data_IF_528118572441
#
_entry.id   IF_528118572441
#
_cell.length_a   1.000
_cell.length_b   1.000
_cell.length_c   1.000
_cell.angle_alpha   90.00
_cell.angle_beta   90.00
_cell.angle_gamma   90.00
#
_symmetry.space_group_name_H-M   'P 1'
#
loop_
_entity.id
_entity.type
_entity.pdbx_description
1 polymer ?
#
# COMPACT_ATOMS: atom_id res chain seq x y z
N UNK A 1 10.15 27.57 -17.72
CA UNK A 1 10.84 28.67 -16.61
C UNK A 1 10.94 29.89 -17.24
N UNK A 2 10.95 30.50 -17.95
CA UNK A 2 10.99 31.80 -18.39
C UNK A 2 9.44 32.88 -18.21
N UNK A 3 8.73 31.78 -18.55
CA UNK A 3 7.04 32.56 -18.35
C UNK A 3 6.82 32.33 -17.09
N UNK A 4 7.06 31.87 -16.10
CA UNK A 4 6.82 32.57 -14.66
C UNK A 4 7.37 33.40 -13.80
N UNK A 5 8.92 33.44 -14.82
CA UNK A 5 9.27 34.98 -14.06
C UNK A 5 9.21 36.37 -15.00
N UNK A 6 8.42 35.96 -16.19
CA UNK A 6 7.87 37.43 -16.90
C UNK A 6 6.54 37.33 -15.91
N UNK A 7 5.91 36.49 -15.64
CA UNK A 7 4.51 36.63 -14.14
C UNK A 7 4.63 37.34 -13.28
N UNK A 8 5.91 36.85 -12.62
CA UNK A 8 6.55 37.36 -11.17
C UNK A 8 6.85 38.84 -11.43
N UNK A 9 7.65 38.96 -12.58
CA UNK A 9 8.01 40.47 -12.74
C UNK A 9 7.11 41.41 -13.02
N UNK A 10 5.74 41.08 -13.74
CA UNK A 10 4.83 41.93 -14.26
C UNK A 10 4.02 41.79 -12.80
N UNK A 11 3.79 40.92 -11.78
CA UNK A 11 3.44 40.97 -10.48
C UNK A 11 3.81 41.24 -9.28
N UNK A 12 5.87 41.72 -9.50
CA UNK A 12 5.95 42.34 -8.46
C UNK A 12 5.95 43.66 -8.68
N UNK A 13 5.36 44.40 -9.77
CA UNK A 13 5.34 45.87 -10.53
C UNK A 13 3.79 46.15 -10.36
N UNK A 14 2.81 45.27 -10.34
CA UNK A 14 1.43 45.32 -9.60
C UNK A 14 1.59 45.45 -8.64
N UNK A 15 2.42 44.51 -7.28
CA UNK A 15 2.23 45.48 -5.61
C UNK A 15 3.24 46.31 -5.84
N UNK A 16 4.27 46.49 -6.36
CA UNK A 16 5.07 48.11 -5.79
C UNK A 16 3.97 49.44 -6.11
N UNK A 17 2.92 49.46 -7.62
CA UNK A 17 2.00 50.24 -7.77
C UNK A 17 0.96 50.23 -6.34
N UNK A 18 0.71 49.10 -6.02
CA UNK A 18 -0.44 49.09 -4.82
C UNK A 18 0.65 49.27 -3.50
N UNK A 19 1.29 49.38 -3.49
CA UNK A 19 2.14 50.01 -2.12
C UNK A 19 2.55 51.33 -1.98
N UNK A 20 2.70 51.96 -3.08
CA UNK A 20 3.05 53.25 -3.64
C UNK A 20 1.31 54.18 -3.82
N UNK A 21 0.47 53.50 -3.59
CA UNK A 21 -1.10 54.23 -4.03
C UNK A 21 -1.37 53.76 -2.19
N UNK A 22 -1.22 53.10 -1.51
CA UNK A 22 -1.55 52.79 -0.37
C UNK A 22 -0.78 52.91 0.79
N UNK A 23 0.57 53.74 0.19
CA UNK A 23 1.60 53.87 0.57
C UNK A 23 1.58 55.12 2.34
N UNK A 24 -0.06 56.00 2.47
CA UNK A 24 -0.65 56.27 3.42
C UNK A 24 -0.20 55.87 4.88
N UNK A 25 0.02 56.66 5.62
CA UNK A 25 0.26 56.53 6.92
C UNK A 25 -0.96 56.52 7.94
N UNK A 26 -1.15 55.19 7.94
CA UNK A 26 -2.58 55.18 8.98
C UNK A 26 -2.38 54.33 10.42
N UNK A 27 -2.83 55.28 11.37
CA UNK A 27 -3.14 54.67 12.65
C UNK A 27 -4.29 53.10 13.17
N UNK A 28 -2.89 52.48 13.45
CA UNK A 28 -3.66 50.77 13.49
C UNK A 28 -3.73 50.71 14.85
N UNK A 29 -4.92 50.71 15.48
CA UNK A 29 -4.97 50.26 17.11
C UNK A 29 -5.17 48.68 17.12
N UNK A 30 -4.01 47.70 18.01
CA UNK A 30 -4.02 46.57 18.39
C UNK A 30 -4.73 46.37 19.52
N UNK A 31 -4.92 45.22 20.64
CA UNK A 31 -5.50 45.17 21.69
C UNK A 31 -4.72 45.65 22.98
N UNK A 32 -3.07 46.27 22.35
CA UNK A 32 -2.62 46.41 23.47
C UNK A 32 -1.44 47.52 23.23
N UNK A 33 -1.65 48.09 21.90
CA UNK A 33 -0.78 48.42 21.44
C UNK A 33 -1.29 49.69 19.70
N UNK A 34 -0.79 51.06 19.54
CA UNK A 34 -1.28 51.56 18.22
C UNK A 34 0.17 51.81 17.41
N UNK A 35 0.00 51.72 16.54
CA UNK A 35 1.09 51.78 15.95
C UNK A 35 0.86 52.46 14.67
N UNK A 36 1.66 53.33 13.78
CA UNK A 36 1.47 54.23 12.77
C UNK A 36 2.45 53.61 11.69
N UNK A 37 1.49 52.96 10.66
CA UNK A 37 2.15 52.26 9.33
C UNK A 37 1.32 52.60 8.91
N UNK A 38 2.17 52.35 6.92
CA UNK A 38 1.62 52.12 6.14
C UNK A 38 0.54 51.21 5.64
N UNK A 39 -0.87 51.85 5.22
CA UNK A 39 -1.96 50.41 4.66
C UNK A 39 -1.43 49.57 4.07
N UNK A 40 -0.38 49.67 3.25
CA UNK A 40 0.23 48.48 2.40
C UNK A 40 1.07 47.68 2.96
N UNK A 41 1.86 47.64 4.43
CA UNK A 41 2.49 47.13 5.18
C UNK A 41 1.60 46.32 5.96
N UNK A 42 0.40 47.27 6.46
CA UNK A 42 -0.51 46.40 7.51
C UNK A 42 -0.96 44.95 6.10
N UNK A 43 -1.84 45.08 5.04
CA UNK A 43 -2.05 44.35 3.99
C UNK A 43 -1.68 43.36 3.68
N UNK A 44 -0.04 43.73 3.36
CA UNK A 44 1.09 42.74 3.18
C UNK A 44 1.15 41.61 3.91
N UNK A 45 1.45 42.37 4.99
CA UNK A 45 2.00 41.43 6.74
C UNK A 45 0.67 40.19 6.64
N UNK A 46 -0.85 41.00 6.63
CA UNK A 46 -1.89 40.51 6.89
C UNK A 46 -1.92 38.72 6.18
N UNK A 47 -1.67 39.61 5.10
CA UNK A 47 -1.75 38.16 3.86
C UNK A 47 -0.82 37.38 3.95
N UNK A 48 0.46 37.69 3.80
CA UNK A 48 1.68 36.89 4.13
C UNK A 48 1.46 35.68 5.41
N UNK A 49 0.74 36.40 6.53
CA UNK A 49 0.49 35.65 7.55
C UNK A 49 -0.44 34.85 7.66
N UNK A 50 -1.16 35.14 6.68
CA UNK A 50 -2.71 33.92 6.05
C UNK A 50 -1.69 33.20 5.67
N UNK A 51 -0.88 33.31 4.24
CA UNK A 51 -0.23 32.01 3.45
C UNK A 51 0.39 31.41 4.32
N UNK A 52 1.06 32.17 5.52
CA UNK A 52 2.37 31.36 6.18
C UNK A 52 1.53 30.10 7.01
N UNK A 53 0.77 30.45 7.82
CA UNK A 53 -0.39 29.82 8.48
C UNK A 53 -1.54 28.47 7.43
N UNK A 54 -1.64 28.61 6.43
CA UNK A 54 -2.38 27.93 5.24
C UNK A 54 -0.86 26.91 4.92
N UNK A 55 0.53 27.12 4.84
CA UNK A 55 1.33 26.39 4.70
C UNK A 55 1.32 25.67 5.29
N UNK A 56 1.51 25.95 6.35
CA UNK A 56 2.27 25.06 7.44
C UNK A 56 1.14 23.80 7.65
N UNK A 57 -0.56 24.29 7.68
CA UNK A 57 -1.37 23.61 7.41
C UNK A 57 -0.98 22.40 5.74
N UNK A 58 -0.85 22.63 5.09
CA UNK A 58 -0.18 22.08 3.99
C UNK A 58 0.66 21.21 4.29
N UNK A 59 1.42 21.42 4.81
CA UNK A 59 2.86 20.75 5.54
C UNK A 59 2.72 19.95 6.46
N UNK A 60 1.62 19.91 7.40
CA UNK A 60 0.66 18.80 8.14
C UNK A 60 0.43 18.24 7.67
N UNK A 61 -0.25 18.34 6.74
CA UNK A 61 -1.09 17.85 5.87
C UNK A 61 -0.13 16.13 5.10
N UNK A 62 0.81 16.87 4.51
CA UNK A 62 1.56 16.20 3.91
C UNK A 62 2.22 15.34 4.58
N UNK A 63 2.97 15.72 6.15
CA UNK A 63 3.32 14.41 6.83
C UNK A 63 2.37 13.65 7.27
N UNK A 64 1.28 14.06 7.46
CA UNK A 64 -0.09 12.93 7.80
C UNK A 64 0.02 11.72 6.58
N UNK A 65 -0.21 12.49 5.20
CA UNK A 65 -0.22 11.67 4.01
C UNK A 65 1.18 10.42 4.11
N UNK A 66 2.23 10.97 4.20
CA UNK A 66 3.43 10.36 4.30
C UNK A 66 3.26 8.74 4.94
N UNK A 67 3.15 9.11 6.42
CA UNK A 67 3.09 8.53 7.46
C UNK A 67 1.86 7.06 6.86
N UNK A 68 0.79 7.48 6.69
CA UNK A 68 -0.08 6.90 5.75
C UNK A 68 0.21 6.05 4.92
N UNK A 69 1.13 6.63 3.70
CA UNK A 69 1.41 5.59 2.65
C UNK A 69 2.64 4.80 3.57
N UNK A 70 3.38 5.43 4.13
CA UNK A 70 4.44 3.80 4.86
C UNK A 70 3.76 2.99 5.59
N UNK A 71 2.69 3.42 6.31
CA UNK A 71 1.73 1.96 7.05
C UNK A 71 0.62 0.66 5.97
N UNK A 72 0.45 2.00 4.76
CA UNK A 72 0.13 0.98 3.64
C UNK A 72 0.72 -0.13 2.70
N UNK A 73 2.23 0.82 3.29
CA UNK A 73 3.28 0.36 2.18
C UNK A 73 3.80 -1.10 3.42
N UNK A 74 4.08 -1.31 4.21
CA UNK A 74 4.01 -1.87 5.37
C UNK A 74 2.98 -3.21 5.17
N UNK A 75 1.59 -2.72 5.25
CA UNK A 75 0.25 -3.58 5.51
C UNK A 75 0.76 -4.46 3.94
N UNK A 76 1.17 -3.93 2.61
CA UNK A 76 1.38 -4.67 1.76
C UNK A 76 2.59 -5.69 1.58
N UNK A 77 3.60 -5.12 2.33
CA UNK A 77 4.85 -6.33 2.44
C UNK A 77 4.39 -7.27 3.39
N UNK A 78 3.80 -7.18 4.29
CA UNK A 78 3.34 -8.00 5.07
C UNK A 78 1.88 -9.25 4.48
N UNK A 79 1.10 -8.82 3.50
CA UNK A 79 0.31 -9.12 3.32
C UNK A 79 1.25 -10.17 1.75
N UNK A 80 1.90 -9.54 1.15
CA UNK A 80 2.51 -10.53 0.16
C UNK A 80 3.54 -11.32 0.93
N UNK A 81 3.52 -11.64 1.77
CA UNK A 81 4.76 -12.19 2.44
C UNK A 81 3.98 -13.41 3.12
N UNK A 82 2.79 -13.18 3.81
CA UNK A 82 1.63 -14.23 3.63
C UNK A 82 1.21 -15.10 2.44
N UNK A 83 1.10 -14.38 1.56
CA UNK A 83 0.40 -14.79 0.31
C UNK A 83 1.40 -16.17 -0.04
N UNK A 84 3.47 -15.29 -0.46
CA UNK A 84 3.88 -16.36 -0.35
C UNK A 84 4.09 -17.46 0.48
N UNK A 85 4.03 -17.68 2.22
CA UNK A 85 4.01 -18.12 2.85
C UNK A 85 2.62 -19.37 2.59
N UNK A 86 1.68 -18.24 2.15
CA UNK A 86 0.38 -19.73 1.54
C UNK A 86 0.60 -20.41 0.72
N UNK A 87 1.57 -19.94 -0.67
CA UNK A 87 1.72 -19.99 -1.81
C UNK A 87 2.38 -21.67 -1.68
N UNK A 88 3.35 -21.46 -1.00
CA UNK A 88 4.39 -22.68 -0.50
C UNK A 88 3.38 -23.74 0.07
N UNK A 89 2.88 -23.47 1.29
CA UNK A 89 2.23 -24.20 1.89
C UNK A 89 0.85 -24.92 1.09
N UNK A 90 0.64 -24.82 -0.28
CA UNK A 90 -0.39 -25.11 -1.10
C UNK A 90 0.60 -26.37 -2.03
N UNK A 91 1.70 -25.81 -2.40
CA UNK A 91 2.54 -27.02 -2.88
C UNK A 91 3.16 -28.25 -2.22
N UNK A 92 3.43 -27.60 -1.11
CA UNK A 92 3.70 -28.62 -0.29
C UNK A 92 2.36 -29.60 0.38
N UNK A 93 1.57 -29.36 0.73
CA UNK A 93 0.48 -30.47 0.70
C UNK A 93 -0.31 -30.33 -0.67
N UNK A 94 -0.31 -30.07 -1.38
CA UNK A 94 -0.47 -30.87 -2.86
C UNK A 94 0.49 -32.09 -3.17
N UNK A 95 1.91 -31.75 -2.87
CA UNK A 95 3.11 -33.04 -3.10
C UNK A 95 2.23 -34.02 -2.02
N UNK A 96 1.91 -33.76 -1.14
CA UNK A 96 1.59 -34.87 0.09
C UNK A 96 0.92 -35.17 -0.10
N UNK A 97 -0.23 -34.67 -0.96
CA UNK A 97 -1.47 -35.38 -1.38
C UNK A 97 -1.32 -36.87 -2.78
N UNK A 98 -0.13 -35.99 -3.80
CA UNK A 98 0.03 -36.72 -4.64
C UNK A 98 1.04 -38.29 -4.38
N UNK A 99 1.78 -38.09 -3.11
CA UNK A 99 2.60 -39.30 -2.47
C UNK A 99 1.26 -40.00 -1.90
N UNK A 100 0.42 -39.48 -1.06
CA UNK A 100 -0.61 -40.50 -0.59
C UNK A 100 -1.54 -41.33 -1.47
N UNK A 101 -1.69 -40.28 -2.84
CA UNK A 101 -2.52 -40.95 -3.68
C UNK A 101 -1.66 -42.16 -4.45
N UNK A 102 -0.91 -42.13 -4.49
CA UNK A 102 0.45 -43.20 -5.40
C UNK A 102 0.68 -44.41 -4.13
N UNK A 103 0.72 -44.11 -3.00
CA UNK A 103 0.88 -46.00 -2.00
C UNK A 103 -0.87 -46.29 -1.76
N UNK A 104 -2.02 -45.02 -2.05
CA UNK A 104 -3.08 -46.03 -2.17
C UNK A 104 -3.14 -46.61 -3.36
N UNK A 105 -2.83 -46.02 -4.59
CA UNK A 105 -2.88 -46.88 -5.54
C UNK A 105 -2.24 -48.51 -5.56
N UNK A 106 -0.74 -48.34 -4.75
CA UNK A 106 0.04 -49.42 -5.26
C UNK A 106 -0.33 -50.29 -3.99
N UNK A 107 -1.56 -50.02 -2.45
CA UNK A 107 -1.85 -50.91 -1.74
C UNK A 107 -2.88 -51.51 -2.53
N UNK A 108 -4.24 -50.74 -3.33
CA UNK A 108 -4.84 -51.45 -4.26
C UNK A 108 -4.27 -52.51 -4.93
N UNK A 109 -3.12 -52.47 -6.01
CA UNK A 109 -2.77 -53.26 -6.76
C UNK A 109 -2.18 -54.16 -6.41
N UNK A 110 -1.64 -54.20 -5.11
CA UNK A 110 -1.02 -55.49 -4.48
C UNK A 110 -2.28 -56.12 -3.75
N UNK A 111 -2.78 -55.42 -3.18
CA UNK A 111 -3.98 -56.07 -2.59
C UNK A 111 -4.92 -57.07 -3.39
N UNK A 112 -5.03 -56.63 -4.80
CA UNK A 112 -5.40 -57.06 -6.19
C UNK A 112 -4.43 -58.52 -6.09
N UNK A 113 -3.60 -58.44 -6.67
CA UNK A 113 -2.74 -59.56 -7.12
C UNK A 113 -2.69 -60.47 -5.95
N UNK A 114 -2.13 -60.14 -4.35
CA UNK A 114 -2.27 -61.26 -3.37
C UNK A 114 -3.84 -61.97 -3.58
N UNK A 115 -5.06 -61.28 -3.92
CA UNK A 115 -6.23 -61.93 -4.23
C UNK A 115 -6.10 -62.86 -5.24
N UNK A 116 -6.01 -62.35 -6.40
CA UNK A 116 -6.10 -62.67 -7.57
C UNK A 116 -4.74 -64.23 -7.43
N UNK A 117 -4.07 -64.32 -6.98
CA UNK A 117 -2.96 -65.42 -6.34
C UNK A 117 -3.63 -66.53 -5.70
N UNK A 118 -4.07 -65.95 -4.68
CA UNK A 118 -5.18 -67.16 -3.88
C UNK A 118 -6.69 -67.54 -4.84
N UNK A 119 -7.07 -66.90 -5.84
CA UNK A 119 -7.74 -67.97 -6.44
C UNK A 119 -6.97 -68.61 -7.34
N UNK A 120 -6.08 -68.41 -7.86
CA UNK A 120 -5.32 -68.94 -8.76
C UNK A 120 -5.13 -70.75 -8.61
N UNK A 121 -4.60 -70.46 -6.86
CA UNK A 121 -3.34 -71.67 -6.40
C UNK A 121 -4.99 -72.61 -5.52
N UNK A 122 -6.13 -71.53 -5.30
CA UNK A 122 -7.39 -72.25 -5.10
C UNK A 122 -7.74 -73.00 -6.28
N UNK A 123 -7.82 -72.99 -7.25
CA UNK A 123 -8.61 -73.43 -8.47
C UNK A 123 -7.59 -74.87 -8.87
N UNK A 124 -6.11 -74.48 -8.99
CA UNK A 124 -5.31 -75.20 -8.72
C UNK A 124 -5.06 -76.65 -8.05
N UNK A 125 -5.72 -76.58 -6.32
CA UNK A 125 -6.14 -77.36 -5.88
C UNK A 125 -7.25 -78.06 -6.00
N UNK A 126 -8.13 -77.32 -6.36
CA UNK A 126 -9.29 -77.96 -6.68
C UNK A 126 -9.47 -78.87 -8.03
N UNK A 127 -8.39 -78.56 -8.60
CA UNK A 127 -8.44 -79.50 -10.00
C UNK A 127 -7.54 -81.13 -9.15
N UNK A 128 -6.78 -80.58 -8.85
CA UNK A 128 -5.35 -81.73 -8.02
C UNK A 128 -6.51 -82.80 -6.96
N UNK A 129 -7.39 -82.18 -6.44
CA UNK A 129 -8.64 -83.24 -6.07
C UNK A 129 -9.24 -83.73 -6.70
N UNK A 130 -10.25 -83.09 -7.88
CA UNK A 130 -11.24 -84.02 -8.90
C UNK A 130 -10.32 -84.99 -9.46
N UNK A 131 -9.69 -85.28 -9.58
CA UNK A 131 -8.95 -86.53 -10.33
C UNK A 131 -8.07 -87.34 -9.62
N UNK A 132 -8.50 -87.59 -7.95
CA UNK A 132 -8.50 -88.83 -7.00
C UNK A 132 -9.91 -89.49 -7.03
#
# INVERSE_FOLDING_TARGET
MQIGFIFSLVFAIIIAVFALQNGEVVSVDFLFASVEVSQAIVIFVSAALGAFIVSIMGVVRQVKLKLKLKDQDKKIKEMSKTNEELETRILELNKELEVNKSIEEKMIKSGKEDIENRINGNKEKAKSESVE
#
